data_IF_141127845735
#
_entry.id   IF_141127845735
#
_cell.length_a   1.000
_cell.length_b   1.000
_cell.length_c   1.000
_cell.angle_alpha   90.00
_cell.angle_beta   90.00
_cell.angle_gamma   90.00
#
_symmetry.space_group_name_H-M   'P 1'
#
loop_
_entity.id
_entity.type
_entity.pdbx_description
1 polymer ?
#
# COMPACT_ATOMS: atom_id res chain seq x y z
N UNK A 1 -6.16 -9.44 -14.93
CA UNK A 1 -6.47 -8.56 -14.28
C UNK A 1 -6.07 -8.27 -12.60
N UNK A 2 -5.42 -7.08 -11.94
CA UNK A 2 -4.52 -7.42 -11.07
C UNK A 2 -5.58 -7.10 -9.81
N UNK A 3 -5.66 -8.69 -9.25
CA UNK A 3 -6.16 -8.70 -7.60
C UNK A 3 -6.02 -7.66 -7.08
N UNK A 4 -7.41 -6.62 -6.92
CA UNK A 4 -6.97 -5.70 -5.57
C UNK A 4 -7.21 -6.04 -4.50
N UNK A 5 -6.71 -6.52 -3.37
CA UNK A 5 -7.45 -6.97 -2.20
C UNK A 5 -8.00 -5.87 -1.34
N UNK A 6 -8.97 -5.86 -1.15
CA UNK A 6 -10.06 -4.97 -0.18
C UNK A 6 -10.28 -5.39 1.56
N UNK A 7 -8.97 -4.36 2.31
CA UNK A 7 -8.79 -4.54 3.53
C UNK A 7 -10.52 -3.74 4.41
N UNK A 8 -10.85 -4.21 5.32
CA UNK A 8 -11.77 -4.13 6.19
C UNK A 8 -11.06 -3.28 7.18
N UNK A 9 -10.25 -2.68 7.40
CA UNK A 9 -9.27 -1.92 8.15
C UNK A 9 -8.07 -1.30 7.49
N UNK A 10 -6.92 -0.52 8.46
CA UNK A 10 -6.20 0.22 7.78
C UNK A 10 -4.88 -0.64 8.07
N UNK A 11 -4.52 -1.17 7.36
CA UNK A 11 -3.43 -1.88 7.29
C UNK A 11 -2.11 -1.89 8.34
N UNK A 12 -2.23 -2.87 9.32
CA UNK A 12 -1.01 -2.45 10.33
C UNK A 12 0.70 -2.91 9.74
N UNK A 13 1.17 -2.54 10.66
CA UNK A 13 2.62 -2.75 9.94
C UNK A 13 3.23 -4.37 9.95
N UNK A 14 2.71 -5.15 10.51
CA UNK A 14 2.46 -6.54 9.67
C UNK A 14 1.52 -6.60 8.57
N UNK A 15 0.18 -6.29 8.50
CA UNK A 15 -0.47 -6.45 7.21
C UNK A 15 0.36 -5.74 5.85
N UNK A 16 1.39 -5.08 6.45
CA UNK A 16 2.14 -4.16 4.78
C UNK A 16 3.41 -5.12 4.39
N UNK A 17 3.99 -5.72 5.80
CA UNK A 17 4.83 -6.65 5.67
C UNK A 17 4.37 -8.10 5.11
N UNK A 18 3.46 -8.60 5.30
CA UNK A 18 2.77 -9.63 4.25
C UNK A 18 2.41 -9.16 2.75
N UNK A 19 2.00 -8.12 2.82
CA UNK A 19 1.90 -7.50 1.27
C UNK A 19 2.95 -7.55 0.16
N UNK A 20 4.35 -6.81 1.37
CA UNK A 20 5.66 -7.27 0.61
C UNK A 20 6.39 -8.43 0.36
N UNK A 21 5.43 -9.75 1.31
CA UNK A 21 6.32 -10.80 1.51
C UNK A 21 5.03 -11.70 0.27
N UNK A 22 4.15 -11.38 -0.17
CA UNK A 22 3.29 -11.89 -1.06
C UNK A 22 3.96 -11.21 -2.65
N UNK A 23 4.11 -9.63 -2.44
CA UNK A 23 4.42 -8.88 -3.71
C UNK A 23 5.77 -9.37 -4.26
N UNK A 24 6.89 -9.56 -3.07
CA UNK A 24 8.07 -10.32 -3.26
C UNK A 24 8.18 -11.86 -4.15
N UNK A 25 6.66 -12.90 -3.51
CA UNK A 25 6.94 -14.09 -3.57
C UNK A 25 6.31 -14.30 -5.40
N UNK A 26 5.05 -13.26 -5.81
CA UNK A 26 4.81 -13.22 -6.92
C UNK A 26 5.58 -12.61 -7.79
N UNK A 27 6.37 -11.98 -7.41
CA UNK A 27 7.43 -11.06 -8.60
C UNK A 27 6.32 -10.11 -9.04
N UNK A 28 5.25 -9.40 -8.51
CA UNK A 28 4.53 -8.19 -8.75
C UNK A 28 3.45 -7.29 -7.76
N UNK A 29 3.33 -6.67 -8.77
CA UNK A 29 2.81 -5.63 -7.42
C UNK A 29 1.50 -6.12 -7.40
N UNK A 30 1.33 -6.16 -5.70
CA UNK A 30 -0.64 -6.26 -5.31
C UNK A 30 -0.80 -4.65 -4.38
N UNK A 31 -1.98 -4.79 -5.11
CA UNK A 31 -2.56 -3.29 -4.92
C UNK A 31 -3.86 -3.55 -3.87
N UNK A 32 -3.77 -2.86 -2.76
CA UNK A 32 -5.02 -3.22 -1.78
C UNK A 32 -5.85 -2.38 -1.25
N UNK A 33 -7.32 -2.34 -1.50
CA UNK A 33 -7.93 -0.90 -1.45
C UNK A 33 -8.04 -0.91 0.38
N UNK A 34 -8.26 0.39 0.84
CA UNK A 34 -8.56 0.92 2.12
C UNK A 34 -9.98 0.88 2.47
N UNK A 35 -10.19 0.97 3.68
CA UNK A 35 -11.62 0.98 3.97
C UNK A 35 -12.20 2.45 4.15
N UNK A 36 -11.55 3.98 4.00
CA UNK A 36 -11.47 5.13 4.50
C UNK A 36 -11.14 5.73 3.18
N UNK A 37 -11.69 5.50 1.85
CA UNK A 37 -10.89 5.93 0.71
C UNK A 37 -11.87 5.34 -0.15
N UNK A 38 -12.41 6.14 -0.81
CA UNK A 38 -13.49 5.01 -2.23
C UNK A 38 -12.42 4.62 -2.88
N UNK A 39 -11.68 5.22 -2.94
CA UNK A 39 -10.54 4.66 -4.59
C UNK A 39 -9.01 4.89 -3.90
N UNK A 40 -8.88 4.67 -2.53
CA UNK A 40 -7.14 4.91 -2.05
C UNK A 40 -7.05 3.44 -1.85
N UNK A 41 -5.84 3.37 -2.74
CA UNK A 41 -4.93 1.28 -2.93
C UNK A 41 -3.63 1.92 -2.34
N UNK A 42 -3.27 1.09 -1.62
CA UNK A 42 -2.30 0.42 -1.28
C UNK A 42 -1.37 -0.02 -2.11
N UNK A 43 -0.01 0.18 -2.49
CA UNK A 43 0.25 -0.90 -4.03
C UNK A 43 1.68 -1.37 -3.43
N UNK A 44 1.88 -2.32 -3.38
CA UNK A 44 3.55 -2.68 -2.88
C UNK A 44 4.15 -3.42 -3.52
N UNK A 45 5.32 -3.05 -4.50
CA UNK A 45 6.16 -3.55 -5.53
C UNK A 45 7.04 -4.97 -4.78
N UNK A 46 7.49 -5.90 -5.48
CA UNK A 46 8.23 -6.64 -4.95
C UNK A 46 9.29 -6.35 -4.49
N UNK A 47 9.91 -5.13 -4.92
CA UNK A 47 10.83 -4.83 -4.75
C UNK A 47 10.87 -3.81 -3.12
N UNK A 48 9.83 -3.88 -2.65
CA UNK A 48 9.57 -3.55 -1.29
C UNK A 48 8.94 -2.17 -1.10
N UNK A 49 8.88 -1.24 -2.40
CA UNK A 49 8.29 0.00 -2.45
C UNK A 49 7.10 -0.26 -2.11
N UNK A 50 6.45 0.65 -1.13
CA UNK A 50 4.86 0.51 -1.06
C UNK A 50 4.38 2.38 -1.30
N UNK A 51 3.70 2.21 -2.23
CA UNK A 51 2.25 3.95 -2.97
C UNK A 51 1.33 3.77 -2.25
N UNK A 52 0.43 5.05 -1.86
CA UNK A 52 -0.49 4.92 -1.92
C UNK A 52 -1.04 5.91 -3.41
N UNK A 53 -1.99 5.50 -4.00
CA UNK A 53 -2.70 5.49 -5.34
C UNK A 53 -4.39 6.04 -4.20
N UNK A 54 -4.28 7.73 -4.54
CA UNK A 54 -5.47 8.24 -4.37
C UNK A 54 -5.90 9.10 -5.25
N UNK A 55 -7.58 8.99 -5.51
CA UNK A 55 -7.58 10.40 -7.02
C UNK A 55 -7.12 11.42 -6.57
N UNK A 56 -6.41 12.09 -5.77
CA UNK A 56 -5.30 13.05 -6.00
C UNK A 56 -3.98 12.98 -5.59
N UNK A 57 -3.66 11.97 -5.14
CA UNK A 57 -1.91 11.42 -5.53
C UNK A 57 -1.90 11.55 -6.88
N UNK A 58 -1.00 12.37 -7.44
CA UNK A 58 -0.60 12.80 -8.46
C UNK A 58 0.96 12.39 -8.19
N UNK A 59 1.29 11.48 -9.43
CA UNK A 59 2.55 10.87 -9.70
C UNK A 59 4.03 11.33 -8.92
N UNK A 60 4.24 12.88 -8.49
CA UNK A 60 4.78 13.72 -7.94
C UNK A 60 5.20 13.32 -6.58
N UNK A 61 4.49 13.25 -5.64
CA UNK A 61 4.32 12.80 -4.63
C UNK A 61 5.26 11.43 -3.67
N UNK A 62 6.07 10.91 -5.01
CA UNK A 62 6.65 9.65 -5.02
C UNK A 62 7.71 9.46 -4.18
N UNK A 63 7.69 9.69 -2.79
CA UNK A 63 9.03 9.20 -1.89
C UNK A 63 9.28 7.87 -2.10
N UNK A 64 10.14 7.87 -2.75
CA UNK A 64 10.57 5.85 -2.87
C UNK A 64 11.83 6.07 -1.16
N UNK A 65 11.28 4.72 -0.70
CA UNK A 65 11.56 4.07 0.47
C UNK A 65 11.30 4.55 2.50
N UNK A 66 10.32 4.64 2.32
CA UNK A 66 9.64 4.69 3.68
C UNK A 66 9.65 3.01 4.19
N UNK A 67 9.73 3.10 5.70
CA UNK A 67 9.60 2.44 6.64
C UNK A 67 8.08 1.63 6.48
N UNK A 68 7.84 1.01 6.87
CA UNK A 68 6.48 -0.19 7.17
C UNK A 68 5.52 0.85 8.27
N UNK A 69 6.36 1.18 9.29
CA UNK A 69 5.78 2.01 10.54
C UNK A 69 5.42 3.46 10.11
N UNK A 70 6.53 4.30 9.35
CA UNK A 70 6.00 5.11 8.52
C UNK A 70 5.29 5.39 7.86
N UNK A 71 5.08 4.83 7.13
CA UNK A 71 3.84 4.51 5.78
C UNK A 71 1.98 4.18 6.64
N UNK A 72 2.24 2.93 7.84
CA UNK A 72 0.87 3.20 8.49
C UNK A 72 1.00 4.25 9.43
N UNK A 73 2.06 4.76 9.92
CA UNK A 73 1.89 6.51 11.22
C UNK A 73 0.99 7.31 10.04
N UNK A 74 1.59 7.35 8.66
CA UNK A 74 0.75 8.38 7.84
C UNK A 74 -0.83 8.09 7.54
N UNK A 75 -0.81 6.63 7.05
CA UNK A 75 -2.42 5.91 6.82
C UNK A 75 -3.52 6.39 7.93
N UNK A 76 -2.90 6.29 9.31
CA UNK A 76 -3.70 6.73 10.63
C UNK A 76 -3.80 8.21 11.09
N UNK A 77 -3.19 9.26 10.17
CA UNK A 77 -2.82 10.19 10.97
C UNK A 77 -3.99 11.43 9.71
N UNK A 78 -4.94 10.76 8.83
CA UNK A 78 -6.13 11.04 8.16
C UNK A 78 -7.62 10.04 8.89
#
# INVERSE_FOLDING_TARGET
MHNVKNLDASPTPDGIDQLRTEAQEHAEAVAAALPWGSDTYLVVSPRGTCVLLDDFVTRDSWEPNKSSETVATELQAT
#
